data_IF_032741154075
#
_entry.id   IF_032741154075
#
_cell.length_a   1.000
_cell.length_b   1.000
_cell.length_c   1.000
_cell.angle_alpha   90.00
_cell.angle_beta   90.00
_cell.angle_gamma   90.00
#
_symmetry.space_group_name_H-M   'P 1'
#
loop_
_entity.id
_entity.type
_entity.pdbx_description
1 polymer ?
#
# COMPACT_ATOMS: atom_id res chain seq x y z
N UNK A 1 28.50 -35.32 6.86
CA UNK A 1 27.91 -34.83 7.92
C UNK A 1 27.63 -33.77 8.46
N UNK A 2 28.47 -32.64 8.35
CA UNK A 2 27.80 -30.84 8.74
C UNK A 2 26.58 -30.61 7.38
N UNK A 3 26.76 -30.59 6.64
CA UNK A 3 25.86 -30.82 5.46
C UNK A 3 24.21 -31.74 5.52
N UNK A 4 24.51 -32.30 5.86
CA UNK A 4 23.36 -33.21 6.90
C UNK A 4 22.53 -33.09 7.87
N UNK A 5 23.41 -32.76 8.85
CA UNK A 5 22.94 -31.52 10.17
C UNK A 5 22.11 -30.37 9.77
N UNK A 6 22.70 -29.75 9.05
CA UNK A 6 22.35 -28.16 8.22
C UNK A 6 20.94 -28.89 8.08
N UNK A 7 20.46 -29.72 7.00
CA UNK A 7 19.52 -29.82 6.24
C UNK A 7 18.38 -30.47 7.06
N UNK A 8 18.75 -31.14 8.26
CA UNK A 8 17.99 -31.99 9.51
C UNK A 8 17.37 -30.19 10.19
N UNK A 9 18.55 -29.58 10.63
CA UNK A 9 17.90 -28.35 11.34
C UNK A 9 16.80 -27.22 10.27
N UNK A 10 17.55 -27.48 8.81
CA UNK A 10 16.74 -26.75 8.28
C UNK A 10 14.90 -26.85 8.03
N UNK A 11 14.71 -28.37 8.25
CA UNK A 11 13.76 -29.41 7.92
C UNK A 11 13.07 -29.16 9.23
N UNK A 12 13.29 -28.65 10.04
CA UNK A 12 12.92 -28.94 11.83
C UNK A 12 11.99 -27.03 11.91
N UNK A 13 13.06 -26.26 11.01
CA UNK A 13 12.01 -25.30 10.41
C UNK A 13 11.02 -25.06 8.91
N UNK A 14 10.95 -26.07 9.26
CA UNK A 14 9.51 -26.37 7.67
C UNK A 14 10.27 -26.01 6.10
N UNK A 15 11.72 -26.08 6.20
CA UNK A 15 12.39 -25.47 5.19
C UNK A 15 12.93 -26.93 4.43
N UNK A 16 12.35 -27.19 2.94
CA UNK A 16 12.75 -27.98 2.44
C UNK A 16 14.22 -28.26 1.59
N UNK A 17 15.64 -28.57 1.80
CA UNK A 17 16.37 -28.65 0.86
C UNK A 17 16.52 -29.53 -0.53
N UNK A 18 16.59 -28.95 -1.74
CA UNK A 18 16.56 -30.23 -2.56
C UNK A 18 17.84 -30.56 -2.81
N UNK A 19 19.01 -29.51 -2.89
CA UNK A 19 20.46 -30.02 -2.77
C UNK A 19 21.21 -29.63 -1.43
N UNK A 20 21.76 -30.53 -1.40
CA UNK A 20 22.62 -30.70 0.19
C UNK A 20 23.53 -29.55 -0.57
N UNK A 21 24.43 -29.29 -1.26
CA UNK A 21 24.97 -28.22 -1.84
C UNK A 21 24.52 -26.58 -1.89
N UNK A 22 23.70 -26.77 -1.52
CA UNK A 22 22.94 -25.19 -1.32
C UNK A 22 23.07 -24.64 -0.19
N UNK A 23 23.52 -25.31 0.64
CA UNK A 23 23.45 -24.97 2.17
C UNK A 23 24.84 -24.64 2.19
N UNK A 24 25.85 -24.88 1.40
CA UNK A 24 27.35 -24.39 1.49
C UNK A 24 27.33 -22.88 0.51
N UNK A 25 26.52 -22.91 -0.27
CA UNK A 25 25.97 -21.66 -1.21
C UNK A 25 25.64 -20.79 -0.46
N UNK A 26 25.03 -21.30 0.32
CA UNK A 26 23.81 -20.42 1.21
C UNK A 26 24.34 -19.46 2.23
N UNK A 27 25.74 -20.10 2.81
CA UNK A 27 26.68 -19.73 3.62
C UNK A 27 27.53 -18.51 2.85
N UNK A 28 27.72 -18.66 1.71
CA UNK A 28 28.81 -17.34 1.27
C UNK A 28 27.96 -16.49 0.44
N UNK A 29 26.67 -16.31 0.41
CA UNK A 29 25.50 -15.44 0.39
C UNK A 29 26.03 -14.16 0.34
N UNK A 30 26.19 -13.27 -0.44
CA UNK A 30 26.74 -11.73 0.01
C UNK A 30 25.69 -10.59 -1.01
N UNK A 31 24.52 -11.22 -1.47
CA UNK A 31 23.41 -10.31 -1.96
C UNK A 31 22.36 -11.18 -2.25
N UNK A 32 21.49 -10.61 -1.50
CA UNK A 32 19.88 -10.90 -1.10
C UNK A 32 18.96 -9.95 -1.86
N UNK A 33 18.46 -11.11 -3.17
CA UNK A 33 17.72 -10.25 -3.81
C UNK A 33 15.98 -10.80 -3.25
N UNK A 34 15.24 -9.98 -2.88
CA UNK A 34 14.07 -10.25 -2.30
C UNK A 34 12.72 -9.49 -3.50
N UNK A 35 11.89 -10.58 -3.59
CA UNK A 35 10.54 -10.20 -4.37
C UNK A 35 9.93 -9.39 -2.69
N UNK A 36 8.83 -8.17 -3.39
CA UNK A 36 8.14 -7.52 -2.11
C UNK A 36 6.98 -8.71 -1.74
N UNK A 37 6.35 -9.16 -2.92
CA UNK A 37 5.12 -9.76 -2.79
C UNK A 37 5.10 -11.23 -2.62
N UNK A 38 4.30 -11.39 -1.16
CA UNK A 38 4.61 -12.58 -0.42
C UNK A 38 6.14 -12.97 -0.28
N UNK A 39 6.88 -12.25 0.15
CA UNK A 39 8.04 -12.71 0.68
C UNK A 39 8.70 -11.23 1.71
N UNK A 40 8.79 -10.07 1.39
CA UNK A 40 8.33 -8.68 2.76
C UNK A 40 7.13 -8.68 3.07
N UNK A 41 5.94 -8.92 2.34
CA UNK A 41 4.73 -8.52 2.26
C UNK A 41 3.78 -9.54 2.30
N UNK A 42 2.88 -10.00 3.80
CA UNK A 42 1.99 -10.99 3.64
C UNK A 42 1.45 -11.66 2.13
N UNK A 43 1.45 -10.60 1.02
CA UNK A 43 0.57 -10.56 -0.59
C UNK A 43 -1.09 -10.44 -0.25
N UNK A 44 -1.15 -9.84 0.68
CA UNK A 44 -2.84 -9.20 1.53
C UNK A 44 -2.37 -7.82 1.65
N UNK A 45 -3.55 -7.19 1.61
CA UNK A 45 -3.72 -5.27 1.63
C UNK A 45 -4.70 -5.27 2.71
N UNK A 46 -4.61 -4.19 3.11
CA UNK A 46 -5.29 -3.52 4.19
C UNK A 46 -5.50 -2.10 4.01
N UNK A 47 -6.93 -1.78 4.30
CA UNK A 47 -7.32 -0.10 4.15
C UNK A 47 -6.65 0.52 5.50
N UNK A 48 -5.83 1.23 5.46
CA UNK A 48 -4.78 1.73 6.38
C UNK A 48 -5.56 2.88 7.45
N UNK A 49 -6.63 3.97 6.36
CA UNK A 49 -7.31 4.94 6.40
C UNK A 49 -8.06 5.32 5.62
N UNK A 50 -8.96 6.06 6.51
CA UNK A 50 -10.17 6.52 5.67
C UNK A 50 -10.49 7.69 5.85
N UNK A 51 -9.78 8.74 4.87
CA UNK A 51 -10.02 10.25 5.11
C UNK A 51 -10.96 11.26 4.58
N UNK A 52 -11.70 11.68 4.79
CA UNK A 52 -12.95 12.83 4.29
C UNK A 52 -12.52 13.61 2.99
N UNK A 53 -12.88 14.09 2.29
CA UNK A 53 -12.33 15.11 1.30
C UNK A 53 -13.69 15.87 1.25
N UNK A 54 -13.27 17.22 1.88
CA UNK A 54 -14.37 18.26 1.45
C UNK A 54 -13.40 19.44 0.47
N UNK A 55 -14.45 19.63 -0.27
CA UNK A 55 -14.07 20.43 -1.65
C UNK A 55 -14.19 22.23 -1.22
N UNK A 56 -15.06 22.29 -0.29
CA UNK A 56 -15.35 23.73 0.37
C UNK A 56 -13.95 23.86 1.42
N UNK A 57 -13.39 22.89 1.88
CA UNK A 57 -12.25 23.01 3.13
C UNK A 57 -10.83 22.55 2.47
N UNK A 58 -9.82 22.83 2.00
CA UNK A 58 -9.04 22.87 1.56
C UNK A 58 -7.69 21.72 2.87
N UNK A 59 -8.88 20.87 3.74
CA UNK A 59 -8.19 20.78 5.08
C UNK A 59 -8.71 19.34 5.04
N UNK A 60 -7.28 18.60 5.00
CA UNK A 60 -8.04 16.91 5.10
C UNK A 60 -7.41 16.69 6.28
N UNK A 61 -8.80 16.16 6.91
CA UNK A 61 -8.58 15.61 8.40
C UNK A 61 -8.33 14.06 8.44
N UNK A 62 -6.68 14.27 8.73
CA UNK A 62 -5.78 12.64 9.30
C UNK A 62 -6.80 12.08 10.51
N UNK A 63 -7.73 10.99 10.15
CA UNK A 63 -8.09 10.47 11.05
C UNK A 63 -7.70 8.91 11.25
N UNK A 64 -6.83 8.56 11.88
CA UNK A 64 -6.33 7.42 12.05
C UNK A 64 -6.99 6.64 12.77
N UNK A 65 -8.88 5.97 12.69
CA UNK A 65 -9.66 5.62 13.25
C UNK A 65 -8.28 3.90 13.53
N UNK A 66 -8.08 4.15 14.61
CA UNK A 66 -7.47 2.30 15.42
C UNK A 66 -8.24 1.70 15.48
N UNK A 67 -8.55 0.42 14.59
CA UNK A 67 -9.11 -0.70 14.47
C UNK A 67 -8.54 -1.76 15.22
N UNK A 68 -9.46 -2.51 16.21
CA UNK A 68 -8.87 -3.66 16.73
C UNK A 68 -8.66 -4.60 15.34
N UNK A 69 -7.02 -4.94 15.85
CA UNK A 69 -6.64 -5.89 14.26
C UNK A 69 -7.37 -7.58 14.92
N UNK A 70 -8.32 -8.02 15.69
CA UNK A 70 -8.43 -9.48 15.81
C UNK A 70 -10.19 -9.04 15.35
N UNK A 71 -10.82 -7.98 15.79
CA UNK A 71 -12.22 -7.94 15.10
C UNK A 71 -12.93 -7.20 13.83
N UNK A 72 -11.41 -6.22 13.83
CA UNK A 72 -11.84 -5.12 12.93
C UNK A 72 -12.60 -3.90 12.75
N UNK A 73 -13.46 -4.43 14.47
CA UNK A 73 -14.32 -2.80 14.70
C UNK A 73 -13.45 -1.85 14.95
N UNK A 74 -14.41 -0.90 14.68
CA UNK A 74 -13.51 0.62 15.53
C UNK A 74 -13.24 0.40 16.66
N UNK A 75 -12.04 0.55 17.49
CA UNK A 75 -12.01 0.75 18.89
C UNK A 75 -12.76 1.81 19.65
N UNK A 76 -13.98 1.59 20.04
CA UNK A 76 -14.89 2.83 20.58
C UNK A 76 -14.32 3.26 22.00
N UNK A 77 -13.17 3.56 22.39
CA UNK A 77 -12.59 3.91 23.69
C UNK A 77 -11.68 5.14 23.06
N UNK A 78 -12.29 6.21 22.40
CA UNK A 78 -11.14 7.16 22.59
C UNK A 78 -10.65 7.95 23.35
N UNK A 79 -11.09 7.65 24.66
CA UNK A 79 -10.44 8.14 25.87
C UNK A 79 -8.95 7.93 26.48
N UNK A 80 -8.58 6.73 25.78
CA UNK A 80 -7.36 6.05 26.40
C UNK A 80 -6.07 6.30 25.49
N UNK A 81 -6.00 7.26 24.65
CA UNK A 81 -4.79 7.17 23.46
C UNK A 81 -4.35 8.43 23.98
N UNK A 82 -3.15 8.55 24.00
CA UNK A 82 -2.76 9.98 24.61
C UNK A 82 -2.55 10.43 22.51
N UNK A 83 -2.35 11.84 22.83
CA UNK A 83 -2.34 12.51 21.45
C UNK A 83 -0.78 12.26 21.06
N UNK A 84 -0.28 11.99 19.57
CA UNK A 84 1.15 12.00 19.19
C UNK A 84 1.02 13.84 18.95
N UNK A 85 1.83 14.35 19.93
CA UNK A 85 1.50 15.67 19.76
C UNK A 85 2.67 15.72 18.81
N UNK A 86 2.49 16.59 17.57
CA UNK A 86 2.97 17.27 16.78
C UNK A 86 3.48 18.71 17.21
N UNK A 87 4.54 19.50 17.81
CA UNK A 87 5.30 20.69 18.43
C UNK A 87 5.41 21.31 17.25
N UNK A 88 4.87 22.00 16.79
CA UNK A 88 4.70 23.37 15.78
C UNK A 88 5.18 24.64 16.87
N UNK A 89 6.70 24.85 16.58
CA UNK A 89 6.98 26.06 17.71
C UNK A 89 7.12 26.88 16.82
N UNK A 90 6.52 28.36 16.84
CA UNK A 90 6.80 29.43 16.73
C UNK A 90 7.33 30.69 17.66
N UNK A 91 8.38 31.04 17.40
CA UNK A 91 8.72 32.00 18.49
C UNK A 91 7.95 33.40 17.64
N UNK A 92 7.07 34.01 18.91
CA UNK A 92 7.45 35.75 19.12
C UNK A 92 7.02 35.91 20.35
N UNK A 93 8.18 36.60 20.88
CA UNK A 93 8.86 37.13 22.01
C UNK A 93 8.82 36.44 23.23
N UNK A 94 9.73 35.36 22.97
CA UNK A 94 10.75 34.81 24.37
C UNK A 94 9.52 34.09 25.08
N UNK A 95 8.83 33.46 25.04
CA UNK A 95 7.99 32.92 25.42
C UNK A 95 7.19 31.34 24.39
N UNK A 96 7.77 30.26 24.76
CA UNK A 96 6.84 29.02 24.04
C UNK A 96 5.42 28.73 24.60
N UNK A 97 4.61 29.12 23.87
CA UNK A 97 3.26 29.08 24.04
C UNK A 97 3.07 27.39 23.09
N UNK A 98 3.00 26.20 23.86
CA UNK A 98 2.65 24.96 23.83
C UNK A 98 1.02 25.12 23.36
N UNK A 99 0.49 25.29 21.83
CA UNK A 99 -0.48 24.64 21.72
C UNK A 99 -0.75 23.92 21.46
N UNK A 100 -1.53 22.79 22.19
CA UNK A 100 -2.02 21.26 22.33
C UNK A 100 -3.17 21.59 21.22
N UNK A 101 -3.18 21.49 19.78
CA UNK A 101 -4.71 21.19 19.45
C UNK A 101 -4.72 19.24 19.10
N UNK A 102 -5.75 19.39 19.82
CA UNK A 102 -6.40 18.00 20.23
C UNK A 102 -7.55 18.36 19.28
N UNK A 103 -7.45 17.74 17.92
CA UNK A 103 -8.31 17.72 17.06
C UNK A 103 -9.77 16.69 17.37
N UNK A 104 -10.50 17.39 18.04
CA UNK A 104 -11.40 16.26 18.07
C UNK A 104 -12.72 16.51 17.06
N UNK A 105 -12.35 15.39 16.66
CA UNK A 105 -13.57 14.79 15.26
C UNK A 105 -14.92 15.33 15.70
N UNK A 106 -15.09 16.51 14.20
CA UNK A 106 -16.31 17.32 14.60
C UNK A 106 -17.60 16.27 14.60
N UNK A 107 -18.82 16.60 15.09
CA UNK A 107 -20.21 15.73 15.16
C UNK A 107 -20.17 15.39 13.89
N UNK A 108 -20.77 16.33 12.36
CA UNK A 108 -20.52 16.42 11.61
C UNK A 108 -19.94 15.28 10.36
N UNK A 109 -18.08 15.64 11.25
CA UNK A 109 -17.33 14.48 10.16
C UNK A 109 -17.52 13.01 10.74
N UNK A 110 -18.01 13.06 11.79
CA UNK A 110 -18.24 11.32 12.29
C UNK A 110 -19.73 10.90 11.38
N UNK A 111 -20.52 12.11 11.02
CA UNK A 111 -21.71 11.62 10.38
C UNK A 111 -21.81 11.18 8.94
N UNK A 112 -20.32 12.07 8.55
CA UNK A 112 -20.01 11.87 6.78
C UNK A 112 -18.86 10.46 6.76
N UNK A 113 -18.50 10.39 7.65
CA UNK A 113 -17.65 9.18 7.59
C UNK A 113 -18.51 7.65 8.19
N UNK A 114 -19.76 7.69 9.36
CA UNK A 114 -20.97 6.87 9.09
C UNK A 114 -21.34 6.46 7.87
N UNK A 115 -21.74 7.92 7.22
CA UNK A 115 -22.55 7.90 5.80
C UNK A 115 -21.16 6.99 4.51
N UNK A 116 -20.18 7.03 5.06
CA UNK A 116 -19.20 6.68 3.96
C UNK A 116 -18.77 5.02 4.16
N UNK A 117 -19.09 4.51 5.61
CA UNK A 117 -19.16 3.29 6.00
C UNK A 117 -20.30 2.62 5.65
N UNK A 118 -21.57 3.20 5.55
CA UNK A 118 -22.60 2.74 4.59
C UNK A 118 -23.07 2.23 3.26
N UNK A 119 -22.52 3.42 2.67
CA UNK A 119 -22.33 3.20 1.15
C UNK A 119 -21.51 2.41 1.29
N UNK A 120 -20.56 2.29 1.45
CA UNK A 120 -19.35 0.96 0.92
C UNK A 120 -19.64 -0.34 1.71
N UNK A 121 -20.50 -0.49 2.99
CA UNK A 121 -20.93 -1.57 2.89
C UNK A 121 -21.87 -2.08 1.87
N UNK A 122 -22.59 -0.98 1.58
CA UNK A 122 -23.72 -1.37 0.20
C UNK A 122 -23.07 -1.70 -1.06
N UNK A 123 -22.14 -1.38 -1.14
CA UNK A 123 -21.44 -1.25 -2.72
C UNK A 123 -20.45 -2.91 -2.42
N UNK A 124 -20.14 -3.27 -0.97
CA UNK A 124 -19.37 -4.32 -1.00
C UNK A 124 -20.30 -5.60 -1.10
N UNK A 125 -21.55 -5.35 -0.91
CA UNK A 125 -22.33 -6.59 -1.41
C UNK A 125 -22.78 -6.54 -2.95
N UNK A 126 -22.74 -6.05 -3.87
CA UNK A 126 -23.23 -5.89 -4.72
C UNK A 126 -21.72 -6.04 -6.05
N UNK A 127 -20.81 -5.43 -5.34
CA UNK A 127 -19.54 -5.70 -6.03
C UNK A 127 -18.95 -6.86 -5.59
N UNK A 128 -18.53 -7.88 -6.91
CA UNK A 128 -18.20 -9.44 -7.06
C UNK A 128 -16.27 -9.63 -6.97
N UNK A 129 -15.98 -8.33 -7.40
CA UNK A 129 -14.57 -8.21 -7.19
C UNK A 129 -13.66 -8.78 -6.59
N UNK A 130 -12.98 -9.70 -7.59
CA UNK A 130 -11.80 -11.24 -6.92
C UNK A 130 -10.06 -10.22 -7.18
N UNK A 131 -9.99 -9.82 -6.10
CA UNK A 131 -8.64 -8.71 -6.11
C UNK A 131 -8.01 -8.56 -4.57
N UNK A 132 -6.76 -8.48 -4.03
CA UNK A 132 -6.52 -7.92 -2.71
C UNK A 132 -6.37 -6.56 -2.79
N UNK A 133 -7.13 -5.59 -3.49
CA UNK A 133 -7.60 -4.61 -3.13
C UNK A 133 -9.33 -4.78 -2.35
N UNK A 134 -9.95 -5.42 -3.17
CA UNK A 134 -11.06 -5.61 -2.73
C UNK A 134 -11.36 -6.23 -2.08
N UNK A 135 -10.80 -7.48 -1.30
CA UNK A 135 -10.86 -8.06 -0.02
C UNK A 135 -10.42 -7.05 1.13
N UNK A 136 -9.50 -6.25 0.56
CA UNK A 136 -9.07 -5.39 1.76
C UNK A 136 -10.63 -4.40 2.30
N UNK A 137 -10.50 -4.19 1.08
CA UNK A 137 -11.92 -3.17 1.21
C UNK A 137 -13.36 -3.90 1.61
N UNK A 138 -13.41 -5.37 1.41
CA UNK A 138 -14.74 -6.22 2.07
C UNK A 138 -14.69 -6.09 3.68
N UNK A 139 -13.47 -6.73 4.20
CA UNK A 139 -12.42 -6.91 5.34
C UNK A 139 -12.39 -5.21 6.31
N UNK A 140 -13.01 -4.27 5.60
CA UNK A 140 -12.64 -2.96 6.26
C UNK A 140 -14.47 -2.56 6.66
N UNK A 141 -15.24 -2.78 5.05
CA UNK A 141 -16.22 -2.47 5.06
C UNK A 141 -17.12 -3.45 5.44
N UNK A 142 -17.97 -3.94 6.23
CA UNK A 142 -18.95 -5.37 5.97
C UNK A 142 -20.27 -4.80 5.31
N UNK A 143 -20.53 -6.29 4.31
CA UNK A 143 -21.46 -6.21 3.30
C UNK A 143 -22.88 -6.03 4.36
N UNK A 144 -23.42 -4.72 3.83
CA UNK A 144 -24.76 -4.45 4.09
C UNK A 144 -25.97 -4.60 2.84
N UNK A 145 -27.24 -4.86 3.21
CA UNK A 145 -28.50 -4.52 1.81
C UNK A 145 -29.73 -4.04 2.47
N UNK A 146 -29.75 -2.64 3.24
CA UNK A 146 -30.19 -2.05 3.27
C UNK A 146 -30.52 -0.64 2.19
N UNK A 147 -29.60 -0.43 1.11
CA UNK A 147 -30.24 0.20 0.09
C UNK A 147 -30.50 -0.50 -1.36
N UNK A 148 -31.73 -0.04 -1.70
CA UNK A 148 -32.48 -0.34 -3.06
C UNK A 148 -31.61 -0.28 -4.03
N UNK A 149 -30.66 -1.38 -4.58
CA UNK A 149 -29.74 -1.80 -5.81
C UNK A 149 -30.09 -1.06 -6.88
N UNK A 150 -30.12 -0.38 -7.81
CA UNK A 150 -30.68 -0.22 -9.61
C UNK A 150 -29.89 -1.35 -10.85
N UNK A 151 -28.81 -0.80 -10.20
CA UNK A 151 -27.26 -1.97 -10.91
C UNK A 151 -25.75 -1.57 -10.06
N UNK A 152 -25.33 -2.89 -10.63
CA UNK A 152 -23.74 -2.34 -10.03
C UNK A 152 -22.92 -2.02 -11.73
N UNK A 153 -21.51 -1.79 -10.69
CA UNK A 153 -20.79 -0.95 -12.08
C UNK A 153 -19.55 -2.05 -12.10
N UNK A 154 -19.46 -2.96 -12.60
CA UNK A 154 -18.29 -4.13 -12.15
C UNK A 154 -16.55 -2.92 -12.43
N UNK A 155 -15.81 -3.27 -12.10
CA UNK A 155 -14.73 -2.84 -12.88
C UNK A 155 -14.34 -3.64 -13.34
N UNK A 156 -13.46 -2.48 -14.01
CA UNK A 156 -12.76 -2.53 -15.69
C UNK A 156 -11.52 -2.04 -15.69
N UNK A 157 -10.18 -3.22 -15.90
CA UNK A 157 -8.90 -3.03 -15.89
C UNK A 157 -9.39 -1.17 -17.02
N UNK A 158 -9.78 -0.90 -17.99
CA UNK A 158 -9.97 0.21 -19.27
C UNK A 158 -10.22 1.25 -17.97
N UNK A 159 -11.62 1.27 -17.63
CA UNK A 159 -12.16 2.40 -17.05
C UNK A 159 -11.12 2.73 -15.59
N UNK A 160 -10.73 1.54 -14.85
CA UNK A 160 -10.00 1.97 -13.87
C UNK A 160 -10.71 2.25 -12.37
N UNK A 161 -12.18 2.06 -12.21
CA UNK A 161 -13.18 2.39 -11.36
C UNK A 161 -14.05 1.38 -11.53
N UNK A 162 -14.66 1.05 -10.39
CA UNK A 162 -16.28 0.24 -10.10
C UNK A 162 -17.18 1.28 -9.27
N UNK A 163 -18.48 0.83 -9.48
CA UNK A 163 -19.25 1.26 -8.42
C UNK A 163 -21.03 0.67 -8.28
N UNK A 164 -21.87 1.52 -7.90
CA UNK A 164 -23.41 0.92 -7.67
C UNK A 164 -23.76 2.12 -7.59
N UNK A 165 -25.28 2.28 -8.45
CA UNK A 165 -26.46 3.23 -8.44
C UNK A 165 -27.63 2.49 -7.45
N UNK A 166 -27.96 3.08 -6.48
CA UNK A 166 -28.94 3.34 -5.72
C UNK A 166 -29.99 3.78 -5.81
N UNK A 167 -31.11 3.07 -5.55
CA UNK A 167 -32.22 4.40 -6.01
C UNK A 167 -32.56 5.41 -4.87
N UNK A 168 -32.90 6.75 -5.27
CA UNK A 168 -32.67 7.52 -4.30
C UNK A 168 -32.15 8.40 -3.91
N UNK A 169 -30.49 7.47 -4.47
CA UNK A 169 -29.43 8.22 -3.75
C UNK A 169 -28.15 8.08 -5.00
N UNK A 170 -28.88 8.20 -6.19
CA UNK A 170 -27.53 8.65 -6.96
C UNK A 170 -26.36 7.26 -7.29
N UNK A 171 -25.45 7.88 -8.01
CA UNK A 171 -24.48 6.89 -8.55
C UNK A 171 -22.99 6.85 -7.28
N UNK A 172 -22.73 6.09 -7.34
CA UNK A 172 -21.45 6.33 -6.72
C UNK A 172 -20.29 5.37 -7.37
N UNK A 173 -19.06 5.67 -7.06
CA UNK A 173 -18.25 5.20 -7.96
C UNK A 173 -16.81 5.58 -6.93
N UNK A 174 -15.76 4.66 -7.39
CA UNK A 174 -14.75 4.17 -5.98
C UNK A 174 -13.57 3.54 -7.46
N UNK A 175 -12.62 4.52 -7.27
CA UNK A 175 -11.51 4.75 -8.54
C UNK A 175 -10.10 5.52 -8.01
N UNK A 176 -9.49 4.85 -8.94
CA UNK A 176 -8.21 5.94 -8.95
C UNK A 176 -8.45 7.25 -9.32
N UNK A 177 -8.47 8.29 -9.00
CA UNK A 177 -8.40 9.76 -9.18
C UNK A 177 -8.44 10.20 -10.44
N UNK A 178 -7.67 10.11 -11.00
CA UNK A 178 -7.23 10.82 -12.43
C UNK A 178 -8.23 9.84 -13.52
N UNK A 179 -8.75 8.68 -13.17
CA UNK A 179 -9.96 8.30 -13.72
C UNK A 179 -11.06 9.00 -13.64
N UNK A 180 -11.09 8.82 -12.01
CA UNK A 180 -12.64 9.33 -11.86
C UNK A 180 -12.57 11.48 -12.32
N UNK A 181 -11.85 11.75 -11.99
CA UNK A 181 -11.44 12.73 -12.38
C UNK A 181 -10.82 13.76 -13.33
N UNK A 182 -10.77 13.07 -14.92
CA UNK A 182 -9.64 13.22 -15.79
C UNK A 182 -9.46 15.00 -16.38
N UNK A 183 -10.71 15.54 -15.73
CA UNK A 183 -10.73 17.20 -16.81
C UNK A 183 -10.40 17.66 -15.51
N UNK A 184 -10.01 17.43 -14.20
CA UNK A 184 -9.99 18.76 -13.06
C UNK A 184 -10.39 18.08 -12.10
N UNK A 185 -9.85 19.05 -11.23
CA UNK A 185 -9.37 18.33 -9.84
C UNK A 185 -7.66 18.49 -9.27
N UNK A 186 -6.71 19.14 -9.59
CA UNK A 186 -5.38 19.37 -9.31
C UNK A 186 -5.40 18.99 -7.90
N UNK A 187 -5.97 19.49 -7.26
CA UNK A 187 -5.78 19.48 -5.61
C UNK A 187 -5.88 17.89 -4.87
N UNK A 188 -7.04 17.82 -5.66
CA UNK A 188 -7.15 16.20 -5.21
C UNK A 188 -6.03 14.97 -6.33
N UNK A 189 -5.90 15.65 -7.10
CA UNK A 189 -4.59 14.64 -7.93
C UNK A 189 -3.30 14.86 -7.24
N UNK A 190 -2.95 16.00 -6.45
CA UNK A 190 -2.10 16.44 -6.00
C UNK A 190 -2.18 16.03 -4.78
N UNK A 191 -2.66 15.50 -3.72
CA UNK A 191 -3.13 14.48 -2.49
C UNK A 191 -2.78 13.67 -2.47
N UNK A 192 -3.65 12.80 -3.63
CA UNK A 192 -3.34 11.25 -4.02
C UNK A 192 -2.02 11.26 -4.54
N UNK A 193 -1.29 11.83 -4.77
CA UNK A 193 0.36 12.01 -5.24
C UNK A 193 0.90 11.88 -4.44
N UNK A 194 0.68 12.74 -2.76
CA UNK A 194 1.88 12.53 -1.97
C UNK A 194 1.39 11.38 -0.93
N UNK A 195 0.52 11.21 -0.50
CA UNK A 195 0.41 9.38 -0.08
C UNK A 195 0.89 8.13 -0.99
N UNK A 196 0.70 8.52 -2.45
CA UNK A 196 1.23 7.53 -3.42
C UNK A 196 2.92 7.83 -3.28
N UNK A 197 3.59 8.51 -2.86
CA UNK A 197 4.94 9.00 -2.19
C UNK A 197 5.40 7.96 -1.23
N UNK A 198 4.38 8.19 -0.37
CA UNK A 198 4.57 7.04 1.23
C UNK A 198 4.27 5.65 1.12
N UNK A 199 3.68 5.20 -0.43
CA UNK A 199 3.68 3.86 -0.29
C UNK A 199 2.30 3.29 -0.02
N UNK A 200 1.00 4.65 -0.28
CA UNK A 200 -0.30 3.88 -0.23
C UNK A 200 -0.64 4.06 -1.56
N UNK A 201 -2.09 2.55 -1.69
CA UNK A 201 -2.86 2.61 -3.18
C UNK A 201 -3.88 3.80 -3.05
N UNK A 202 -4.43 4.29 -3.14
CA UNK A 202 -5.40 5.27 -2.97
C UNK A 202 -6.22 4.77 -3.83
N UNK A 203 -7.43 5.03 -3.36
CA UNK A 203 -8.69 5.23 -4.10
C UNK A 203 -10.36 6.19 -3.57
N UNK A 204 -10.19 6.82 -4.60
CA UNK A 204 -11.31 7.72 -4.46
C UNK A 204 -12.68 7.52 -4.57
N UNK A 205 -13.28 7.17 -3.02
CA UNK A 205 -15.19 7.35 -3.50
C UNK A 205 -15.48 8.57 -3.86
N UNK A 206 -16.58 9.03 -4.59
CA UNK A 206 -17.03 9.38 -5.28
C UNK A 206 -18.43 9.58 -5.40
N UNK A 207 -19.14 10.64 -5.62
CA UNK A 207 -20.60 10.91 -5.63
C UNK A 207 -21.33 10.97 -6.82
N UNK A 208 -22.59 10.67 -6.92
CA UNK A 208 -23.50 11.95 -7.96
C UNK A 208 -24.76 11.54 -7.54
N UNK A 209 -25.58 12.67 -7.82
CA UNK A 209 -27.08 12.72 -7.71
C UNK A 209 -27.90 12.37 -8.64
N UNK A 210 -26.81 11.88 -9.67
CA UNK A 210 -27.45 11.14 -11.13
C UNK A 210 -27.73 10.00 -10.80
N UNK A 211 -28.64 9.20 -11.22
CA UNK A 211 -28.59 7.66 -11.30
C UNK A 211 -28.71 6.96 -13.06
N UNK A 212 -27.30 6.92 -13.22
CA UNK A 212 -26.93 6.59 -14.81
C UNK A 212 -27.60 5.39 -14.94
N UNK A 213 -26.99 5.03 -16.58
CA UNK A 213 -28.14 3.53 -16.65
C UNK A 213 -27.08 2.76 -16.83
N UNK A 214 -25.84 3.39 -17.15
CA UNK A 214 -24.48 2.48 -18.05
C UNK A 214 -23.78 2.34 -16.99
N UNK A 215 -22.49 2.18 -17.38
CA UNK A 215 -21.28 1.87 -16.68
C UNK A 215 -20.27 3.46 -16.73
N UNK A 216 -20.38 4.41 -17.63
CA UNK A 216 -20.00 6.14 -17.80
C UNK A 216 -20.62 6.52 -16.72
N UNK A 217 -19.25 7.66 -16.54
CA UNK A 217 -18.96 8.37 -15.44
C UNK A 217 -20.58 9.59 -15.31
N UNK A 218 -21.38 9.81 -14.50
CA UNK A 218 -22.11 10.97 -14.20
C UNK A 218 -21.69 12.20 -14.70
N UNK A 219 -22.45 12.96 -14.54
CA UNK A 219 -22.21 14.64 -14.14
C UNK A 219 -21.90 14.86 -13.02
N UNK A 220 -21.77 15.87 -12.71
CA UNK A 220 -21.85 16.36 -11.41
C UNK A 220 -21.30 15.37 -10.37
N UNK A 221 -20.29 14.69 -10.77
CA UNK A 221 -19.32 13.72 -9.60
C UNK A 221 -18.62 14.60 -8.83
N UNK A 222 -18.94 14.01 -7.54
CA UNK A 222 -18.06 14.79 -6.25
C UNK A 222 -16.86 14.09 -5.78
N UNK A 223 -15.97 13.90 -5.22
CA UNK A 223 -14.98 13.32 -4.26
C UNK A 223 -15.94 13.51 -2.99
N UNK A 224 -15.79 12.44 -2.44
CA UNK A 224 -16.38 11.95 -0.75
C UNK A 224 -15.53 11.85 0.28
N UNK A 225 -14.29 11.16 -0.47
CA UNK A 225 -13.43 10.36 0.63
C UNK A 225 -11.93 9.43 0.25
N UNK A 226 -11.30 9.15 0.66
CA UNK A 226 -10.18 8.71 -0.09
C UNK A 226 -9.85 7.29 1.09
N UNK A 227 -9.46 6.49 0.23
CA UNK A 227 -9.22 5.50 0.90
C UNK A 227 -7.42 5.06 1.05
N UNK A 228 -6.99 4.73 2.18
CA UNK A 228 -5.43 4.45 1.94
C UNK A 228 -4.83 3.49 2.23
N UNK A 229 -5.19 2.47 1.16
CA UNK A 229 -4.81 0.87 1.04
C UNK A 229 -3.42 0.72 0.98
N UNK A 230 -2.82 -0.05 1.54
CA UNK A 230 -1.26 -0.91 1.66
C UNK A 230 -1.13 -2.06 2.04
N UNK A 231 0.04 -2.55 1.49
CA UNK A 231 0.29 -3.79 1.61
C UNK A 231 0.65 -4.08 3.05
N UNK A 232 0.33 -5.20 3.51
CA UNK A 232 0.81 -5.69 4.46
C UNK A 232 2.41 -6.50 4.94
N UNK A 233 2.53 -5.76 5.30
CA UNK A 233 4.19 -6.31 6.15
C UNK A 233 4.50 -7.20 6.71
N UNK A 234 5.02 -8.37 6.58
CA UNK A 234 4.87 -9.62 7.41
C UNK A 234 5.68 -9.07 9.00
N UNK A 235 5.14 -9.40 9.93
CA UNK A 235 5.94 -9.26 11.09
C UNK A 235 7.15 -9.07 11.79
N UNK A 236 7.97 -10.43 11.06
CA UNK A 236 9.05 -10.79 10.86
C UNK A 236 9.73 -9.91 10.24
N UNK A 237 9.67 -9.12 9.29
CA UNK A 237 10.40 -8.91 7.89
C UNK A 237 11.47 -7.91 8.57
N UNK A 238 11.25 -6.72 9.31
CA UNK A 238 12.18 -5.91 9.99
C UNK A 238 13.25 -6.61 10.37
N UNK A 239 13.01 -7.31 11.38
CA UNK A 239 14.10 -8.46 12.53
C UNK A 239 14.64 -8.92 11.56
N UNK A 240 14.22 -9.79 10.62
CA UNK A 240 15.16 -10.57 9.28
C UNK A 240 15.57 -9.98 8.21
N UNK A 241 15.49 -8.70 7.82
CA UNK A 241 16.26 -7.59 7.01
C UNK A 241 17.53 -7.23 7.77
N UNK A 242 17.23 -6.80 9.10
CA UNK A 242 18.22 -6.26 10.40
C UNK A 242 19.07 -7.70 10.41
N UNK A 243 18.42 -9.12 11.04
CA UNK A 243 19.70 -9.99 10.51
C UNK A 243 20.57 -10.07 9.49
N UNK A 244 20.24 -10.32 7.96
CA UNK A 244 20.95 -10.22 7.06
C UNK A 244 22.21 -8.71 6.78
N UNK A 245 21.44 -7.49 7.13
CA UNK A 245 22.18 -6.95 7.10
C UNK A 245 23.84 -6.62 8.46
N UNK A 246 23.40 -7.09 9.39
CA UNK A 246 23.83 -6.98 10.24
C UNK A 246 25.33 -8.78 10.03
N UNK A 247 24.72 -9.18 9.26
CA UNK A 247 25.95 -10.27 8.34
C UNK A 247 26.28 -10.01 7.16
N UNK A 248 26.29 -8.91 6.80
CA UNK A 248 27.17 -7.56 5.60
C UNK A 248 26.57 -8.04 4.36
N UNK A 249 25.47 -8.73 4.43
CA UNK A 249 24.60 -9.00 3.21
C UNK A 249 23.84 -8.08 2.74
N UNK A 250 24.23 -7.57 1.36
CA UNK A 250 23.49 -6.56 0.36
C UNK A 250 22.28 -7.21 -0.05
N UNK A 251 21.31 -5.59 1.00
CA UNK A 251 20.03 -6.55 0.27
C UNK A 251 19.46 -6.01 -0.70
N UNK A 252 18.49 -6.33 -1.90
CA UNK A 252 17.85 -5.96 -3.04
C UNK A 252 16.17 -5.98 -3.10
N UNK A 253 15.42 -4.75 -2.82
CA UNK A 253 13.91 -5.65 -3.70
C UNK A 253 13.49 -5.28 -4.51
N UNK A 254 12.74 -6.24 -5.14
CA UNK A 254 13.03 -6.00 -6.53
C UNK A 254 11.10 -6.38 -6.95
N UNK A 255 10.36 -5.47 -7.34
CA UNK A 255 8.91 -5.70 -7.53
C UNK A 255 8.38 -5.33 -8.53
N UNK A 256 7.38 -5.83 -9.37
CA UNK A 256 6.56 -5.19 -10.70
C UNK A 256 5.94 -4.01 -10.71
N UNK A 257 5.91 -3.75 -8.95
CA UNK A 257 4.91 -2.10 -8.95
C UNK A 257 5.38 -0.80 -8.84
N UNK A 258 5.52 -0.02 -8.65
CA UNK A 258 5.61 1.46 -8.60
C UNK A 258 6.80 1.29 -8.04
N UNK A 259 8.30 2.13 -8.44
CA UNK A 259 9.11 2.48 -7.70
C UNK A 259 9.02 3.06 -6.35
N UNK A 260 8.23 4.20 -6.29
CA UNK A 260 8.36 4.82 -4.98
C UNK A 260 7.68 4.08 -4.24
N UNK A 261 6.54 3.48 -4.32
CA UNK A 261 5.50 2.53 -3.51
C UNK A 261 6.54 2.08 -3.03
N UNK A 262 7.26 1.05 -3.93
CA UNK A 262 8.36 -0.50 -3.15
C UNK A 262 8.77 0.39 -2.58
N UNK A 263 10.10 1.41 -2.81
CA UNK A 263 10.34 2.51 -1.86
C UNK A 263 10.00 2.13 -0.37
N UNK A 264 9.01 3.22 -0.50
CA UNK A 264 8.27 3.44 0.94
C UNK A 264 8.17 1.85 1.75
N UNK A 265 7.61 0.75 0.80
CA UNK A 265 7.25 -0.12 1.20
C UNK A 265 8.53 -0.59 2.14
N UNK A 266 9.83 -0.98 1.40
CA UNK A 266 10.87 -1.36 1.80
C UNK A 266 11.37 -0.30 2.92
N UNK A 267 11.02 0.73 2.80
CA UNK A 267 11.78 1.70 4.30
C UNK A 267 10.48 1.38 5.65
N UNK A 268 9.45 1.29 5.12
CA UNK A 268 8.41 0.51 6.81
C UNK A 268 9.10 -0.79 7.05
N UNK A 269 9.97 -1.71 6.15
CA UNK A 269 10.33 -3.03 6.65
C UNK A 269 11.37 -2.87 7.09
N UNK A 270 11.97 -1.93 7.16
CA UNK A 270 13.56 -1.45 7.84
C UNK A 270 14.79 -1.37 6.74
N UNK A 271 14.58 -1.69 5.55
CA UNK A 271 15.86 -2.00 4.59
C UNK A 271 16.23 -0.18 4.70
N UNK A 272 17.69 -0.61 5.13
CA UNK A 272 18.53 0.62 4.93
C UNK A 272 18.28 1.74 3.81
N UNK A 273 18.79 1.24 2.73
CA UNK A 273 19.11 1.69 1.83
C UNK A 273 17.84 2.17 0.93
N UNK A 274 16.64 1.92 1.09
CA UNK A 274 15.22 1.91 0.70
C UNK A 274 15.34 3.31 -0.44
N UNK A 275 15.99 4.27 0.07
CA UNK A 275 15.87 5.93 -1.01
C UNK A 275 16.43 5.45 -1.84
N UNK A 276 17.57 4.63 -2.20
CA UNK A 276 18.34 4.13 -3.45
C UNK A 276 17.46 3.25 -4.65
N UNK A 277 16.53 3.86 -5.28
CA UNK A 277 15.67 3.35 -6.01
C UNK A 277 15.61 3.31 -7.66
N UNK A 278 14.86 2.40 -8.68
CA UNK A 278 14.99 2.82 -9.98
C UNK A 278 13.88 2.42 -10.52
N UNK A 279 13.36 2.87 -11.66
CA UNK A 279 12.27 2.23 -12.35
C UNK A 279 13.21 1.72 -13.56
N UNK A 280 12.46 0.04 -13.48
CA UNK A 280 13.63 -0.55 -14.50
C UNK A 280 13.14 -0.94 -15.66
N UNK A 281 12.07 0.27 -15.46
CA UNK A 281 11.84 0.21 -17.35
C UNK A 281 12.76 1.69 -17.82
N UNK A 282 13.50 2.35 -17.25
CA UNK A 282 13.97 3.25 -17.91
C UNK A 282 15.89 2.51 -18.25
N UNK A 283 15.90 1.23 -17.52
CA UNK A 283 17.18 0.24 -18.09
C UNK A 283 17.03 -0.48 -19.25
N UNK A 284 17.60 0.20 -19.96
CA UNK A 284 18.06 0.00 -21.61
C UNK A 284 19.20 -1.22 -21.91
N UNK A 285 20.01 -1.39 -20.94
CA UNK A 285 21.42 -1.18 -21.90
C UNK A 285 21.92 -2.34 -20.57
N UNK A 286 22.93 -3.64 -20.93
CA UNK A 286 23.85 -4.41 -19.88
C UNK A 286 24.16 -3.92 -18.75
N UNK A 287 25.10 -2.40 -19.36
CA UNK A 287 25.71 -1.59 -18.66
C UNK A 287 25.09 -0.79 -17.54
N UNK A 288 23.93 0.10 -18.55
CA UNK A 288 22.81 0.58 -17.11
C UNK A 288 22.43 -0.71 -16.16
N UNK A 289 22.32 -2.14 -16.37
CA UNK A 289 22.12 -3.10 -15.65
C UNK A 289 22.70 -2.93 -14.58
N UNK A 290 24.24 -2.95 -14.88
CA UNK A 290 25.42 -3.62 -14.19
C UNK A 290 25.69 -2.42 -13.01
N UNK A 291 25.26 -0.84 -13.52
CA UNK A 291 25.07 0.31 -12.72
C UNK A 291 23.92 0.41 -11.83
N UNK A 292 23.22 0.21 -12.16
CA UNK A 292 21.99 -0.10 -11.55
C UNK A 292 21.75 -1.05 -9.87
N UNK A 293 21.92 -2.06 -10.35
CA UNK A 293 22.66 -3.31 -9.95
C UNK A 293 23.15 -3.09 -8.34
N UNK A 294 24.42 -2.57 -8.72
CA UNK A 294 25.45 -1.47 -7.99
C UNK A 294 24.84 -0.34 -6.85
N UNK A 295 24.58 0.46 -7.63
CA UNK A 295 23.97 2.01 -7.17
C UNK A 295 22.54 1.85 -6.32
N UNK A 296 21.58 0.87 -6.67
CA UNK A 296 20.37 0.84 -6.30
C UNK A 296 20.01 -0.71 -4.94
N UNK A 297 19.40 -0.24 -4.43
CA UNK A 297 18.29 -1.19 -3.32
C UNK A 297 17.16 -1.92 -3.86
N UNK A 298 16.18 -0.78 -4.56
CA UNK A 298 15.10 -1.04 -4.73
C UNK A 298 14.59 -0.70 -6.31
N UNK A 299 13.77 -1.91 -6.72
CA UNK A 299 13.84 -1.88 -8.43
C UNK A 299 12.28 -2.10 -8.57
N UNK A 300 11.84 -0.95 -8.92
CA UNK A 300 10.39 -0.91 -9.57
C UNK A 300 10.12 -1.11 -10.52
N UNK A 301 8.53 -1.45 -11.55
CA UNK A 301 8.19 -2.15 -12.51
C UNK A 301 9.23 -3.37 -13.33
N UNK A 302 9.42 -4.22 -12.12
CA UNK A 302 11.03 -4.98 -12.98
C UNK A 302 9.65 -5.90 -13.58
N UNK A 303 10.56 -6.40 -15.03
CA UNK A 303 9.65 -7.67 -15.56
C UNK A 303 10.80 -9.48 -15.29
N UNK A 304 9.99 -10.14 -15.93
CA UNK A 304 10.63 -11.64 -15.21
C UNK A 304 11.60 -12.09 -15.76
N UNK A 305 12.01 -11.22 -17.00
CA UNK A 305 12.97 -11.09 -17.91
C UNK A 305 14.42 -10.22 -17.17
N UNK A 306 13.96 -9.15 -16.92
CA UNK A 306 14.94 -8.17 -16.24
C UNK A 306 15.36 -8.51 -14.90
N UNK A 307 14.56 -9.23 -14.05
CA UNK A 307 15.04 -10.03 -12.72
C UNK A 307 15.74 -11.34 -13.19
N UNK A 308 15.96 -11.91 -14.18
CA UNK A 308 17.08 -12.70 -14.50
C UNK A 308 18.37 -11.93 -14.64
N UNK A 309 18.33 -11.08 -15.14
CA UNK A 309 19.31 -10.07 -15.83
C UNK A 309 19.84 -9.23 -14.78
N UNK A 310 19.03 -8.96 -13.81
CA UNK A 310 19.68 -8.44 -12.71
C UNK A 310 20.79 -9.48 -11.69
N UNK A 311 20.34 -10.45 -11.86
CA UNK A 311 20.71 -11.70 -11.00
C UNK A 311 22.66 -11.86 -12.08
N UNK A 312 22.45 -11.91 -13.29
CA UNK A 312 23.33 -12.08 -14.17
C UNK A 312 24.16 -11.27 -14.00
N UNK A 313 23.99 -9.65 -13.97
CA UNK A 313 24.69 -8.78 -13.98
C UNK A 313 25.45 -8.65 -12.37
N UNK A 314 24.84 -9.18 -11.14
CA UNK A 314 25.18 -9.54 -10.22
C UNK A 314 26.60 -10.26 -9.72
N UNK A 315 26.22 -11.49 -10.58
CA UNK A 315 27.18 -12.52 -10.48
C UNK A 315 28.18 -12.26 -11.51
N UNK A 316 27.55 -11.56 -12.90
CA UNK A 316 29.31 -10.82 -13.15
C UNK A 316 30.34 -9.79 -12.81
N UNK A 317 30.07 -8.91 -11.50
CA UNK A 317 30.72 -8.58 -10.16
C UNK A 317 30.95 -9.35 -9.21
N UNK A 318 30.94 -10.83 -9.08
CA UNK A 318 31.58 -11.85 -8.75
C UNK A 318 30.43 -11.81 -7.17
N UNK A 319 29.53 -11.15 -7.08
CA UNK A 319 28.74 -11.51 -6.25
C UNK A 319 27.70 -13.17 -5.83
N UNK A 320 27.72 -13.73 -4.57
CA UNK A 320 26.94 -15.19 -4.34
C UNK A 320 25.82 -14.76 -4.43
N UNK A 321 24.32 -14.69 -5.44
CA UNK A 321 23.69 -14.36 -4.95
C UNK A 321 22.54 -15.15 -4.60
N UNK A 322 21.92 -14.51 -3.68
CA UNK A 322 20.19 -15.72 -3.69
C UNK A 322 19.32 -14.83 -4.00
N UNK A 323 18.20 -15.40 -4.24
CA UNK A 323 17.11 -14.90 -4.78
C UNK A 323 15.95 -15.56 -4.28
N UNK A 324 14.65 -15.01 -3.75
CA UNK A 324 13.35 -15.27 -3.37
C UNK A 324 12.19 -14.77 -4.31
N UNK A 325 10.78 -15.46 -4.32
CA UNK A 325 10.37 -15.19 -5.44
C UNK A 325 9.39 -16.37 -5.61
#
# INVERSE_FOLDING_TARGET
>A
VALTLGSMVLATKKTLVQELYCIETLARVDTLCLDKTGTITEGTMKVEDVQLYDTAQTTVVQHTAKFDPETGEPVQNVSALKPEVTVSAEKENGQIQETVNSETVSQEERQKLQEIDHIMGNMMSVLHDQNATADALRKRFPSRNDLKLIHAIPFSSDRKYSGAVFEGRGTYLMGAAQFLFPEGNEELLEHCSSYAQEGYRILVLAHSEQETKGTERPTGLEPLGLFLITDVIREEAPDTLAFFDSQGVDLKVISGDDPVTVSAIAKKAGLKNANHYIDATTIKTSEEMQRAVAECSVFGRVTPQQKKQMVQALQSQKHTVAMTG
#
